data_IF_960653198718
#
_entry.id   IF_960653198718
#
_cell.length_a   1.000
_cell.length_b   1.000
_cell.length_c   1.000
_cell.angle_alpha   90.00
_cell.angle_beta   90.00
_cell.angle_gamma   90.00
#
_symmetry.space_group_name_H-M   'P 1'
#
loop_
_entity.id
_entity.type
_entity.pdbx_description
1 polymer ?
#
# COMPACT_ATOMS: atom_id res chain seq x y z
N UNK A 1 15.37 -3.73 -10.81
CA UNK A 1 15.03 -2.69 -9.44
C UNK A 1 16.65 -2.02 -9.55
N UNK A 2 16.62 -0.49 -9.00
CA UNK A 2 17.46 0.00 -8.88
C UNK A 2 18.41 -0.23 -8.15
N UNK A 3 19.96 0.02 -8.14
CA UNK A 3 21.03 -0.46 -7.76
C UNK A 3 20.32 -0.32 -5.67
N UNK A 4 21.82 -1.26 -4.99
CA UNK A 4 21.53 -0.83 -3.86
C UNK A 4 21.86 0.73 -3.39
N UNK A 5 22.52 1.53 -3.53
CA UNK A 5 22.75 3.01 -3.73
C UNK A 5 21.43 3.67 -3.67
N UNK A 6 20.25 3.63 -5.22
CA UNK A 6 19.02 3.56 -5.41
C UNK A 6 18.34 3.60 -4.23
N UNK A 7 18.20 2.46 -3.47
CA UNK A 7 16.97 1.94 -2.15
C UNK A 7 17.95 3.16 -1.13
N UNK A 8 19.05 3.02 -0.72
CA UNK A 8 19.80 3.89 0.26
C UNK A 8 19.82 5.26 -0.15
N UNK A 9 19.67 5.93 -0.90
CA UNK A 9 19.45 6.90 -1.18
C UNK A 9 17.60 7.36 -0.81
N UNK A 10 16.93 6.29 -1.78
CA UNK A 10 15.29 6.58 -1.42
C UNK A 10 15.14 6.85 0.54
N UNK A 11 15.74 5.64 1.08
CA UNK A 11 15.43 5.72 2.51
C UNK A 11 15.80 6.94 3.21
N UNK A 12 17.31 7.45 2.98
CA UNK A 12 17.52 8.79 3.05
C UNK A 12 16.09 10.20 3.12
N UNK A 13 15.76 10.23 1.77
CA UNK A 13 14.44 10.84 1.73
C UNK A 13 13.26 10.64 1.92
N UNK A 14 13.20 9.49 2.60
CA UNK A 14 12.15 9.00 2.87
C UNK A 14 12.16 9.71 4.79
N UNK A 15 13.46 9.04 5.12
CA UNK A 15 13.97 9.30 6.42
C UNK A 15 13.70 10.90 6.84
N UNK A 16 14.32 12.16 5.75
CA UNK A 16 14.51 13.35 6.18
C UNK A 16 12.52 14.08 5.94
N UNK A 17 11.82 13.17 5.33
CA UNK A 17 10.50 13.33 5.41
C UNK A 17 9.24 13.36 6.29
N UNK A 18 10.33 12.46 7.17
CA UNK A 18 8.81 12.04 8.70
C UNK A 18 8.62 13.28 9.53
N UNK A 19 9.45 14.27 9.37
CA UNK A 19 8.65 15.58 10.71
C UNK A 19 7.29 16.11 9.67
N UNK A 20 7.36 16.46 8.11
CA UNK A 20 6.78 17.16 6.75
C UNK A 20 5.69 16.31 7.21
N UNK A 21 6.14 14.90 6.80
CA UNK A 21 4.62 13.61 7.10
C UNK A 21 3.76 13.74 8.58
N UNK A 22 4.29 13.49 9.46
CA UNK A 22 3.85 14.06 10.54
C UNK A 22 3.07 15.16 11.10
N UNK A 23 3.39 16.64 10.32
CA UNK A 23 2.66 17.55 10.86
C UNK A 23 1.56 17.47 9.56
N UNK A 24 1.33 16.98 8.67
CA UNK A 24 0.69 16.67 7.49
C UNK A 24 -0.42 15.27 7.95
N UNK A 25 -0.21 14.51 8.77
CA UNK A 25 -1.17 13.95 9.10
C UNK A 25 -2.45 14.07 8.93
N UNK A 26 -3.26 12.91 9.44
CA UNK A 26 -4.79 13.14 8.94
C UNK A 26 -5.10 13.37 10.54
N UNK A 27 -4.36 12.99 11.98
CA UNK A 27 -4.76 13.02 13.13
C UNK A 27 -3.73 13.99 14.03
N UNK A 28 -3.80 14.31 14.49
CA UNK A 28 -2.81 15.33 15.49
C UNK A 28 -3.18 15.04 17.33
N UNK A 29 -4.08 14.02 16.96
CA UNK A 29 -3.42 13.21 18.60
C UNK A 29 -2.22 12.35 18.59
N UNK A 30 -1.67 13.07 19.86
CA UNK A 30 -0.05 12.44 20.44
C UNK A 30 0.39 11.04 20.48
N UNK A 31 -0.68 10.16 20.52
CA UNK A 31 -0.68 8.71 20.43
C UNK A 31 -0.82 8.56 19.21
N UNK A 32 -1.42 8.88 18.22
CA UNK A 32 -1.80 8.31 17.13
C UNK A 32 -0.55 9.31 16.06
N UNK A 33 0.06 10.05 15.93
CA UNK A 33 1.39 10.62 15.92
C UNK A 33 2.45 9.24 16.38
N UNK A 34 2.24 9.25 17.04
CA UNK A 34 3.93 8.41 18.21
C UNK A 34 3.33 6.69 17.02
N UNK A 35 2.22 6.26 16.97
CA UNK A 35 1.70 4.69 16.38
C UNK A 35 1.94 5.35 14.70
N UNK A 36 2.11 6.96 14.08
CA UNK A 36 2.28 7.09 12.58
C UNK A 36 4.06 7.00 12.55
N UNK A 37 4.49 7.35 13.31
CA UNK A 37 6.02 7.74 13.20
C UNK A 37 6.71 6.30 13.53
N UNK A 38 6.35 5.15 14.48
CA UNK A 38 6.82 3.84 14.02
C UNK A 38 6.55 3.13 13.47
N UNK A 39 5.28 2.83 13.04
CA UNK A 39 4.90 2.47 11.42
C UNK A 39 5.66 2.77 10.22
N UNK A 40 5.73 4.30 10.54
CA UNK A 40 6.79 4.83 9.33
C UNK A 40 8.03 4.25 9.48
N UNK A 41 8.75 5.14 10.73
CA UNK A 41 10.49 4.31 10.67
C UNK A 41 10.14 2.36 10.40
N UNK A 42 9.11 1.65 10.64
CA UNK A 42 9.61 0.44 10.39
C UNK A 42 9.48 -0.34 9.15
N UNK A 43 8.78 0.81 8.30
CA UNK A 43 8.81 0.65 6.80
C UNK A 43 9.76 1.47 6.01
N UNK A 44 10.47 2.46 6.57
CA UNK A 44 11.92 3.13 5.90
C UNK A 44 13.00 2.46 6.51
N UNK A 45 13.28 1.72 7.59
CA UNK A 45 14.28 1.30 8.02
C UNK A 45 14.72 -0.21 7.91
N UNK A 46 13.42 -0.82 7.81
CA UNK A 46 13.41 -2.50 8.15
C UNK A 46 12.69 -2.86 6.45
N UNK A 47 11.74 -2.64 6.75
CA UNK A 47 11.01 -2.82 5.02
C UNK A 47 11.72 -2.60 4.02
N UNK A 48 11.98 -1.49 3.74
CA UNK A 48 12.39 -0.95 2.17
C UNK A 48 13.59 -1.36 2.05
N UNK A 49 14.96 -1.65 3.32
CA UNK A 49 16.49 -2.12 2.57
C UNK A 49 15.55 -3.32 2.96
N UNK A 50 15.11 -3.88 3.10
CA UNK A 50 14.96 -6.02 3.03
C UNK A 50 14.83 -6.46 1.96
N UNK A 51 14.69 -7.61 1.75
CA UNK A 51 14.19 -8.78 0.78
C UNK A 51 12.31 -8.58 0.81
N UNK A 52 11.51 -7.95 1.96
CA UNK A 52 10.52 -7.18 1.71
C UNK A 52 10.21 -7.17 0.67
N UNK A 53 9.39 -7.80 -0.39
CA UNK A 53 8.45 -6.69 -1.61
C UNK A 53 7.78 -5.27 -1.01
N UNK A 54 8.24 -4.65 -2.11
CA UNK A 54 7.71 -3.42 -2.03
C UNK A 54 6.67 -2.99 -2.93
N UNK A 55 7.17 -3.66 -4.52
CA UNK A 55 5.76 -4.01 -5.02
C UNK A 55 5.58 -5.41 -5.62
N UNK A 56 4.23 -5.68 -5.87
CA UNK A 56 4.10 -6.76 -6.38
C UNK A 56 3.92 -6.61 -8.07
N UNK A 57 3.60 -7.90 -8.69
CA UNK A 57 3.95 -7.56 -10.05
C UNK A 57 2.92 -8.64 -10.53
N UNK A 58 1.56 -8.35 -10.92
CA UNK A 58 0.24 -9.08 -11.82
C UNK A 58 0.67 -9.61 -13.04
N UNK A 59 0.98 -10.49 -13.88
CA UNK A 59 0.85 -10.51 -15.02
C UNK A 59 -0.38 -11.52 -15.84
N UNK A 60 -1.41 -10.68 -16.19
CA UNK A 60 -2.54 -10.82 -16.78
C UNK A 60 -2.32 -11.37 -18.70
N UNK A 61 -2.66 -12.55 -18.71
CA UNK A 61 -2.74 -13.01 -20.00
C UNK A 61 -3.96 -12.41 -20.89
N UNK A 62 -5.00 -11.58 -20.60
CA UNK A 62 -5.80 -11.29 -21.04
C UNK A 62 -5.54 -9.28 -20.65
N UNK A 63 -5.17 -8.93 -21.31
CA UNK A 63 -5.26 -7.09 -21.78
C UNK A 63 -6.70 -6.74 -21.37
N UNK A 64 -6.39 -5.58 -20.96
CA UNK A 64 -7.76 -4.48 -20.89
C UNK A 64 -7.92 -3.86 -21.89
N UNK A 65 -7.84 -3.47 -23.03
CA UNK A 65 -7.85 -3.36 -24.17
C UNK A 65 -8.76 -3.89 -24.80
N UNK A 66 -10.24 -3.36 -24.96
CA UNK A 66 -11.46 -3.70 -25.97
C UNK A 66 -11.03 -3.32 -27.23
N UNK A 67 -11.37 -4.21 -28.14
CA UNK A 67 -11.26 -4.32 -29.83
C UNK A 67 -10.32 -5.21 -30.20
N UNK A 68 -10.56 -6.32 -29.87
CA UNK A 68 -10.15 -7.74 -30.64
C UNK A 68 -8.24 -8.04 -30.79
N UNK A 69 -7.67 -6.93 -30.51
CA UNK A 69 -6.30 -7.31 -30.11
C UNK A 69 -6.25 -8.11 -28.97
N UNK A 70 -5.15 -9.55 -29.04
CA UNK A 70 -4.66 -10.14 -27.87
C UNK A 70 -3.35 -9.12 -26.81
N UNK A 71 -3.78 -8.62 -25.86
CA UNK A 71 -2.72 -8.24 -25.22
C UNK A 71 -2.99 -8.74 -23.67
N UNK A 72 -1.26 -8.20 -23.00
CA UNK A 72 -1.22 -8.62 -22.45
C UNK A 72 -1.02 -7.28 -21.08
N UNK A 73 -1.90 -7.83 -20.04
CA UNK A 73 -1.14 -7.00 -19.04
C UNK A 73 -0.41 -7.15 -17.63
N UNK A 74 1.20 -5.91 -17.86
CA UNK A 74 1.35 -5.99 -16.45
C UNK A 74 1.33 -4.95 -15.60
N UNK A 75 0.33 -5.06 -14.11
CA UNK A 75 -0.29 -4.36 -13.54
C UNK A 75 0.64 -4.49 -12.16
N UNK A 76 0.96 -3.27 -11.07
CA UNK A 76 1.80 -3.42 -10.26
C UNK A 76 1.19 -2.69 -9.13
N UNK A 77 1.16 -3.33 -7.84
CA UNK A 77 0.71 -2.56 -6.43
C UNK A 77 1.74 -2.18 -5.84
N UNK A 78 1.49 -1.75 -5.29
CA UNK A 78 2.86 -0.97 -3.79
C UNK A 78 2.62 -1.32 -2.35
N UNK A 79 3.27 -2.53 -2.26
CA UNK A 79 2.19 -3.20 -0.71
C UNK A 79 2.86 -2.63 0.58
N UNK A 80 3.69 -1.71 0.38
CA UNK A 80 4.18 -0.72 2.01
C UNK A 80 4.03 0.68 1.34
N UNK A 81 2.42 1.40 1.70
CA UNK A 81 2.83 2.82 1.32
C UNK A 81 2.98 3.53 2.57
N UNK A 82 3.76 4.63 1.93
CA UNK A 82 3.97 5.87 3.01
C UNK A 82 2.81 6.98 2.92
N UNK A 83 2.02 7.19 1.79
CA UNK A 83 0.75 7.77 2.18
C UNK A 83 -0.71 6.79 2.86
N UNK A 84 -1.13 7.58 4.07
CA UNK A 84 -2.11 6.76 4.39
C UNK A 84 -3.40 7.94 4.77
N UNK A 85 -4.73 7.53 4.56
CA UNK A 85 -5.58 7.96 4.73
C UNK A 85 -6.45 7.95 5.95
N UNK A 86 -7.66 8.14 5.56
CA UNK A 86 -8.54 8.03 6.87
C UNK A 86 -10.05 7.81 6.31
N UNK A 87 -11.01 6.91 7.23
CA UNK A 87 -12.02 6.63 7.40
C UNK A 87 -12.97 7.43 8.81
N UNK A 88 -13.74 7.72 8.71
CA UNK A 88 -14.36 8.50 9.65
C UNK A 88 -16.04 8.52 9.48
N UNK A 89 -16.87 8.29 10.37
CA UNK A 89 -18.38 7.88 10.02
C UNK A 89 -18.85 9.94 10.31
N UNK A 90 -19.74 10.04 9.82
CA UNK A 90 -19.93 11.27 9.54
C UNK A 90 -21.60 11.56 10.09
N UNK A 91 -22.24 10.53 10.31
CA UNK A 91 -24.06 10.70 11.29
C UNK A 91 -23.84 9.76 11.84
N UNK A 92 -24.70 9.55 13.27
CA UNK A 92 -24.93 8.42 14.05
C UNK A 92 -26.30 7.37 13.11
N UNK A 93 -26.19 7.51 11.97
CA UNK A 93 -27.21 6.46 11.33
C UNK A 93 -26.48 5.07 10.86
N UNK A 94 -26.19 4.10 11.25
CA UNK A 94 -26.10 3.19 10.29
C UNK A 94 -25.61 2.71 9.17
N UNK A 95 -26.78 3.28 8.22
CA UNK A 95 -27.44 3.45 6.80
C UNK A 95 -26.37 4.07 5.76
N UNK A 96 -25.64 5.12 6.83
CA UNK A 96 -24.82 6.32 5.94
C UNK A 96 -23.76 5.53 5.94
N UNK A 97 -23.00 5.83 4.35
CA UNK A 97 -21.75 5.39 4.28
C UNK A 97 -20.74 6.32 4.92
N UNK A 98 -19.43 6.22 5.44
CA UNK A 98 -18.52 6.49 6.11
C UNK A 98 -17.94 7.53 4.96
N UNK A 99 -16.82 8.88 5.27
CA UNK A 99 -16.31 9.52 4.50
C UNK A 99 -14.73 8.22 4.40
N UNK A 100 -14.88 8.30 2.95
CA UNK A 100 -13.47 7.58 3.11
C UNK A 100 -12.74 8.96 2.29
N UNK A 101 -11.33 8.88 2.47
CA UNK A 101 -10.34 9.58 2.07
C UNK A 101 -9.04 8.97 1.88
N UNK A 102 -8.61 7.82 0.88
CA UNK A 102 -7.82 6.93 1.04
C UNK A 102 -6.42 7.98 0.82
N UNK A 103 -6.20 9.16 0.39
CA UNK A 103 -5.42 9.93 0.18
C UNK A 103 -3.96 9.46 -0.37
N UNK A 104 -4.10 9.09 -1.57
CA UNK A 104 -3.38 8.13 -2.36
C UNK A 104 -2.52 8.97 -3.07
N UNK A 105 -1.16 8.53 -3.14
CA UNK A 105 0.12 9.22 -3.58
C UNK A 105 0.70 10.55 -3.00
N UNK A 106 -0.23 11.07 -1.69
CA UNK A 106 -0.14 12.04 -0.93
C UNK A 106 1.34 11.57 0.01
N UNK A 107 2.34 10.93 -0.22
CA UNK A 107 3.87 11.11 0.31
C UNK A 107 4.89 10.27 -0.62
N UNK A 108 5.68 11.60 -1.17
CA UNK A 108 6.55 11.33 -2.66
C UNK A 108 7.21 10.06 -2.91
N UNK A 109 7.90 9.51 -1.66
CA UNK A 109 8.40 8.15 -2.31
C UNK A 109 7.39 7.22 -2.30
N UNK A 110 6.37 6.92 -2.40
CA UNK A 110 4.66 6.05 -3.04
C UNK A 110 5.04 6.73 -4.80
N UNK A 111 5.26 7.69 -5.23
CA UNK A 111 5.00 8.19 -6.18
C UNK A 111 6.41 7.50 -7.10
N UNK A 112 7.63 7.76 -6.33
CA UNK A 112 8.94 7.51 -7.04
C UNK A 112 8.82 5.94 -6.90
N UNK A 113 7.69 4.77 -5.79
CA UNK A 113 8.36 3.47 -5.93
C UNK A 113 7.50 3.24 -7.29
N UNK A 114 6.64 3.61 -7.37
CA UNK A 114 5.53 3.75 -8.69
C UNK A 114 5.89 3.45 -9.96
N UNK A 115 6.61 4.91 -10.07
CA UNK A 115 7.52 5.35 -11.27
C UNK A 115 8.47 4.32 -11.72
N UNK A 116 9.04 3.87 -10.59
CA UNK A 116 10.28 2.72 -10.75
C UNK A 116 9.45 1.13 -11.22
N UNK A 117 8.38 0.92 -10.97
CA UNK A 117 7.22 -0.25 -11.25
C UNK A 117 6.93 0.00 -12.64
N UNK A 118 6.45 0.71 -12.67
CA UNK A 118 6.45 1.33 -14.25
C UNK A 118 7.57 0.90 -15.17
N UNK A 119 8.36 1.43 -14.82
CA UNK A 119 10.19 1.10 -15.32
C UNK A 119 10.42 -0.36 -15.32
N UNK A 120 10.21 -0.89 -14.51
CA UNK A 120 10.68 -2.12 -14.29
C UNK A 120 9.73 -3.14 -15.15
N UNK A 121 8.44 -2.83 -15.32
CA UNK A 121 7.05 -3.41 -15.59
C UNK A 121 7.51 -2.96 -17.45
N UNK A 122 8.21 -2.49 -17.70
CA UNK A 122 8.77 -2.10 -18.98
C UNK A 122 9.67 -3.08 -19.39
N UNK A 123 10.86 -3.34 -18.66
CA UNK A 123 11.95 -4.20 -18.84
C UNK A 123 11.04 -5.55 -18.88
N UNK A 124 10.48 -6.04 -18.14
CA UNK A 124 9.64 -7.35 -18.06
C UNK A 124 9.04 -7.40 -19.47
N UNK A 125 8.64 -6.46 -20.12
CA UNK A 125 8.26 -6.78 -21.62
C UNK A 125 9.55 -6.68 -22.94
N UNK A 126 10.01 -5.61 -22.47
CA UNK A 126 11.32 -6.00 -23.11
C UNK A 126 12.53 -7.04 -23.14
N UNK A 127 12.13 -8.34 -22.06
CA UNK A 127 13.33 -9.02 -22.19
C UNK A 127 12.78 -10.08 -22.29
N UNK A 128 13.59 -10.74 -23.54
CA UNK A 128 13.33 -12.59 -23.88
C UNK A 128 13.10 -13.23 -22.45
N UNK A 129 11.75 -14.34 -22.61
CA UNK A 129 11.34 -14.50 -24.23
C UNK A 129 10.09 -13.49 -24.57
N UNK A 130 9.66 -12.82 -23.34
CA UNK A 130 8.34 -12.34 -23.58
C UNK A 130 8.44 -10.92 -24.56
N UNK A 131 9.70 -10.37 -24.91
CA UNK A 131 9.91 -9.48 -26.23
C UNK A 131 10.16 -10.25 -27.51
N UNK A 132 9.73 -11.22 -27.49
CA UNK A 132 9.94 -11.94 -28.95
C UNK A 132 8.49 -12.53 -29.55
N UNK A 133 7.83 -11.93 -28.36
CA UNK A 133 6.12 -12.42 -28.63
C UNK A 133 5.20 -10.90 -29.02
N UNK A 134 5.75 -10.17 -28.01
CA UNK A 134 5.09 -8.78 -27.74
C UNK A 134 5.50 -7.82 -28.98
N UNK A 135 4.17 -6.82 -29.27
CA UNK A 135 4.37 -6.06 -30.16
C UNK A 135 4.85 -4.55 -29.46
N UNK A 136 4.02 -3.86 -29.51
CA UNK A 136 4.45 -2.32 -28.83
C UNK A 136 3.23 -2.24 -27.64
N UNK A 137 3.97 -1.80 -26.73
CA UNK A 137 3.63 -1.22 -25.24
C UNK A 137 2.32 0.04 -25.94
N UNK A 138 0.70 -0.55 -25.40
CA UNK A 138 -0.04 0.51 -26.20
C UNK A 138 -0.34 1.16 -24.27
N UNK A 139 -0.15 0.99 -23.08
CA UNK A 139 -0.44 1.58 -22.20
C UNK A 139 0.33 1.53 -20.54
N UNK A 140 1.17 3.01 -20.73
CA UNK A 140 1.24 4.25 -21.36
C UNK A 140 1.48 4.64 -22.86
N UNK A 141 2.02 3.97 -23.69
CA UNK A 141 2.75 3.87 -24.41
C UNK A 141 4.03 4.64 -24.36
N UNK A 142 4.67 4.10 -25.36
CA UNK A 142 6.38 4.60 -25.60
C UNK A 142 6.25 6.28 -25.51
N UNK A 143 5.26 7.08 -26.07
CA UNK A 143 5.69 8.59 -25.73
C UNK A 143 5.72 9.13 -24.17
N UNK A 144 4.99 8.16 -23.45
CA UNK A 144 5.03 8.26 -21.85
C UNK A 144 6.78 8.22 -21.08
N UNK A 145 7.75 9.23 -21.38
CA UNK A 145 9.19 8.57 -21.16
C UNK A 145 9.74 9.32 -19.63
N UNK A 146 9.32 10.91 -20.14
CA UNK A 146 9.97 11.11 -19.05
C UNK A 146 9.70 11.11 -17.55
N UNK A 147 10.64 11.09 -16.31
CA UNK A 147 9.78 10.83 -14.95
C UNK A 147 8.24 11.51 -14.69
N UNK A 148 8.19 12.84 -15.05
CA UNK A 148 7.12 13.76 -14.98
C UNK A 148 5.61 13.46 -15.62
N UNK A 149 5.84 12.65 -16.81
CA UNK A 149 4.88 12.29 -18.01
C UNK A 149 4.83 10.76 -17.01
N UNK A 150 5.35 10.12 -16.57
CA UNK A 150 5.28 8.84 -15.91
C UNK A 150 4.63 8.90 -14.77
N UNK A 151 4.84 9.65 -13.96
CA UNK A 151 4.21 9.98 -12.68
C UNK A 151 2.73 11.05 -13.14
N UNK A 152 2.32 11.82 -13.79
CA UNK A 152 1.37 12.12 -14.32
C UNK A 152 0.25 11.17 -15.03
N UNK A 153 1.29 10.02 -15.40
CA UNK A 153 0.37 8.75 -15.78
C UNK A 153 -0.23 7.98 -14.77
N UNK A 154 0.95 7.75 -14.14
CA UNK A 154 0.63 6.92 -12.67
C UNK A 154 -0.69 7.85 -11.44
N UNK A 155 -0.89 9.12 -11.80
CA UNK A 155 -1.74 10.21 -10.75
C UNK A 155 -3.33 9.52 -11.86
N UNK A 156 -3.20 9.60 -12.80
CA UNK A 156 -4.33 9.47 -13.53
C UNK A 156 -4.65 8.10 -13.89
N UNK A 157 -4.29 6.69 -13.26
CA UNK A 157 -4.64 5.27 -13.83
C UNK A 157 -4.34 4.81 -12.21
N UNK A 158 -4.18 5.14 -11.31
CA UNK A 158 -3.74 4.74 -10.16
C UNK A 158 -5.18 3.94 -9.54
N UNK A 159 -4.81 2.87 -8.88
CA UNK A 159 -6.85 2.52 -8.52
C UNK A 159 -6.37 1.08 -7.43
N UNK A 160 -7.08 1.48 -6.31
CA UNK A 160 -6.78 0.29 -5.40
C UNK A 160 -7.19 -1.11 -5.95
N UNK A 161 -5.51 -1.75 -4.93
CA UNK A 161 -6.06 -2.84 -5.00
C UNK A 161 -7.35 -4.01 -3.75
N UNK A 162 -7.99 -3.14 -3.64
CA UNK A 162 -8.97 -3.42 -2.25
C UNK A 162 -8.32 -4.38 -1.46
N UNK A 163 -7.60 -3.74 -0.73
CA UNK A 163 -6.82 -4.21 0.29
C UNK A 163 -6.67 -3.15 1.69
N UNK A 164 -7.53 -2.13 2.11
CA UNK A 164 -7.75 -1.38 2.93
C UNK A 164 -7.41 -1.79 4.43
N UNK A 165 -6.51 -1.07 4.99
CA UNK A 165 -5.87 -1.82 6.51
C UNK A 165 -5.71 -0.72 7.66
N UNK A 166 -5.67 -1.07 8.56
CA UNK A 166 -4.99 -0.41 9.54
C UNK A 166 -5.84 0.57 10.05
N UNK A 167 -7.00 0.90 9.93
CA UNK A 167 -7.78 1.73 10.58
C UNK A 167 -8.20 1.39 12.07
N UNK A 168 -8.68 0.16 12.48
CA UNK A 168 -8.67 -0.38 14.00
C UNK A 168 -7.38 -0.90 14.26
N UNK A 169 -6.04 -0.31 14.01
CA UNK A 169 -4.72 -1.14 13.99
C UNK A 169 -4.53 -1.87 15.60
N UNK A 170 -4.06 -2.75 15.36
CA UNK A 170 -3.39 -3.60 16.23
C UNK A 170 -2.39 -3.00 16.66
N UNK A 171 -2.21 -2.11 17.74
CA UNK A 171 -0.83 -1.46 18.76
C UNK A 171 -1.02 -1.13 19.61
N UNK A 172 -0.09 -0.75 20.73
CA UNK A 172 0.36 0.15 22.13
C UNK A 172 -1.12 1.19 22.19
N UNK A 173 -1.90 1.36 23.46
CA UNK A 173 -3.08 1.65 23.21
C UNK A 173 -2.70 3.39 23.21
N UNK A 174 -1.69 3.71 23.82
CA UNK A 174 -0.27 4.72 24.02
C UNK A 174 -0.15 5.11 22.46
N UNK A 175 -0.10 4.58 21.43
CA UNK A 175 0.04 4.12 20.42
C UNK A 175 -0.93 4.64 19.12
N UNK A 176 -2.28 5.05 19.75
CA UNK A 176 -3.60 5.13 19.02
C UNK A 176 -4.21 3.73 18.53
N UNK A 177 -3.46 2.86 19.41
CA UNK A 177 -3.99 1.11 18.88
C UNK A 177 -5.44 1.39 19.28
N UNK A 178 -6.28 0.64 18.48
CA UNK A 178 -7.75 0.46 18.79
C UNK A 178 -8.11 -1.28 19.56
N UNK A 179 -7.32 -2.14 19.08
CA UNK A 179 -6.90 -3.46 19.74
C UNK A 179 -5.72 -3.63 20.40
N UNK A 180 -6.01 -4.65 20.88
CA UNK A 180 -4.98 -5.60 21.87
C UNK A 180 -4.24 -6.04 21.13
N UNK A 181 -3.35 -7.15 21.80
CA UNK A 181 -2.73 -8.60 20.64
C UNK A 181 -3.75 -9.70 20.76
N UNK A 182 -4.38 -9.68 21.69
CA UNK A 182 -6.02 -10.44 21.56
C UNK A 182 -7.34 -10.10 20.81
N UNK A 183 -6.77 -9.34 19.99
CA UNK A 183 -8.36 -8.64 18.93
C UNK A 183 -9.28 -8.02 20.28
N UNK A 184 -8.87 -7.97 21.40
CA UNK A 184 -9.85 -7.07 22.20
C UNK A 184 -9.81 -5.67 21.96
N UNK A 185 -10.86 -4.88 21.16
CA UNK A 185 -10.98 -3.51 21.21
C UNK A 185 -11.09 -2.90 23.01
N UNK A 186 -9.73 -2.12 23.26
CA UNK A 186 -9.45 -1.24 23.98
C UNK A 186 -10.82 -0.55 25.05
N UNK A 187 -11.14 -0.49 25.89
CA UNK A 187 -12.18 -0.10 27.16
C UNK A 187 -13.15 -0.75 26.96
N UNK A 188 -13.58 -1.78 25.90
CA UNK A 188 -14.51 -2.47 25.76
C UNK A 188 -14.23 -4.09 26.43
N UNK A 189 -15.09 -4.67 27.13
CA UNK A 189 -14.99 -6.02 27.76
C UNK A 189 -15.41 -7.04 27.09
N UNK A 190 -16.01 -7.36 25.76
CA UNK A 190 -16.83 -8.26 24.83
C UNK A 190 -16.56 -7.82 23.62
N UNK A 191 -15.97 -7.21 23.17
CA UNK A 191 -15.89 -6.48 21.49
C UNK A 191 -14.80 -6.64 20.89
N UNK A 192 -14.53 -7.89 19.81
CA UNK A 192 -13.22 -7.71 19.36
C UNK A 192 -13.30 -7.67 17.65
N UNK A 193 -12.52 -7.36 17.07
CA UNK A 193 -12.43 -6.81 15.48
C UNK A 193 -11.09 -7.89 15.02
N UNK A 194 -11.48 -8.40 13.98
CA UNK A 194 -11.09 -9.80 13.59
C UNK A 194 -11.38 -9.63 11.84
N UNK A 195 -10.53 -8.52 10.77
CA UNK A 195 -10.49 -8.31 10.07
C UNK A 195 -9.34 -7.87 9.64
N UNK A 196 -9.23 -6.95 8.16
CA UNK A 196 -7.69 -6.54 8.14
C UNK A 196 -7.67 -5.19 8.61
N UNK A 197 -7.92 -4.53 8.77
CA UNK A 197 -8.15 -3.66 9.55
C UNK A 197 -7.26 -3.58 11.04
N UNK A 198 -7.21 -4.45 11.71
CA UNK A 198 -6.27 -4.46 12.94
C UNK A 198 -5.07 -4.89 12.46
N UNK A 199 -4.69 -4.86 10.89
CA UNK A 199 -3.39 -5.20 10.68
C UNK A 199 -2.78 -3.49 10.04
N UNK A 200 -1.48 -3.08 11.33
CA UNK A 200 -0.95 -2.25 11.48
C UNK A 200 0.06 -1.63 10.08
N UNK A 201 0.37 -2.66 9.50
CA UNK A 201 1.06 -2.47 8.34
C UNK A 201 0.60 -3.69 7.44
N UNK A 202 0.81 -3.07 6.51
CA UNK A 202 0.40 -3.97 5.04
C UNK A 202 1.01 -5.44 4.81
N UNK A 203 0.61 -6.12 4.22
CA UNK A 203 1.69 -7.59 3.88
C UNK A 203 2.40 -7.30 2.10
N UNK A 204 3.14 -7.70 2.20
CA UNK A 204 3.85 -7.86 0.92
C UNK A 204 3.56 -9.12 0.21
N UNK A 205 1.76 -8.48 0.17
CA UNK A 205 0.79 -10.16 -0.95
C UNK A 205 -0.67 -9.95 -0.15
N UNK A 206 -1.42 -10.48 -0.99
CA UNK A 206 -2.89 -10.19 -0.47
C UNK A 206 -3.35 -10.59 0.61
N UNK A 207 -4.55 -9.72 1.11
CA UNK A 207 -4.50 -9.83 2.69
C UNK A 207 -5.82 -10.46 3.25
N UNK A 208 -6.05 -11.37 2.05
CA UNK A 208 -7.30 -12.62 2.35
C UNK A 208 -6.82 -13.48 3.19
N UNK A 209 -5.95 -14.40 2.69
CA UNK A 209 -5.84 -15.52 3.58
C UNK A 209 -4.99 -15.14 4.78
N UNK A 210 -4.85 -13.83 5.32
CA UNK A 210 -4.40 -13.31 6.22
C UNK A 210 -5.72 -13.27 7.50
N UNK A 211 -6.52 -12.21 7.01
CA UNK A 211 -7.82 -12.58 7.42
C UNK A 211 -8.43 -13.66 8.09
N UNK A 212 -8.52 -14.93 6.89
CA UNK A 212 -8.79 -16.18 7.44
C UNK A 212 -8.28 -17.01 8.56
N UNK A 213 -6.90 -17.01 8.21
CA UNK A 213 -5.88 -16.95 9.52
C UNK A 213 -6.30 -16.67 10.81
N UNK A 214 -5.77 -15.69 10.70
CA UNK A 214 -6.89 -14.84 12.43
C UNK A 214 -7.92 -15.49 12.71
N UNK A 215 -8.98 -15.47 11.77
CA UNK A 215 -10.28 -15.75 11.82
C UNK A 215 -10.20 -17.54 12.76
N UNK A 216 -9.62 -18.54 12.19
CA UNK A 216 -9.52 -19.37 12.61
C UNK A 216 -8.21 -19.63 13.61
N UNK A 217 -7.48 -19.00 14.17
CA UNK A 217 -6.28 -19.43 15.03
C UNK A 217 -7.33 -18.76 15.94
N UNK A 218 -8.13 -17.74 15.96
CA UNK A 218 -9.03 -16.91 17.01
C UNK A 218 -10.09 -18.62 17.43
N UNK A 219 -10.53 -19.16 16.42
CA UNK A 219 -11.59 -20.22 16.71
C UNK A 219 -11.47 -21.48 17.04
N UNK A 220 -9.93 -21.62 17.57
CA UNK A 220 -9.56 -22.37 18.09
C UNK A 220 -8.89 -21.95 19.23
N UNK A 221 -8.99 -21.13 19.82
CA UNK A 221 -8.34 -20.46 21.21
C UNK A 221 -7.20 -20.25 21.43
N UNK A 222 -6.50 -20.34 20.20
CA UNK A 222 -4.90 -19.79 20.21
C UNK A 222 -4.09 -18.86 20.43
N UNK A 223 -5.36 -17.54 21.01
CA UNK A 223 -5.45 -16.19 21.25
C UNK A 223 -6.58 -15.45 22.78
#
# INVERSE_FOLDING_TARGET
>A
MGSYDDVSTLQQQVLSLLDSSMANFTSQDPGVLEGYKALYLTNAQKFLVSPVGQVEFLLYATGASGGGQQTISVQFALQHPYSQGRLYITTNDTFDYPSLDPRVLSHPADVTLMRQAVKFARRIGTTPPLSTVLGTETSPGPAVSADADIDNFIANSIQTEFHPANTLAMLPQNQGGVVDAKLKVYGLQNVRVIDASVFPLQFAAHVSPRCYLFASARARGQY
#
